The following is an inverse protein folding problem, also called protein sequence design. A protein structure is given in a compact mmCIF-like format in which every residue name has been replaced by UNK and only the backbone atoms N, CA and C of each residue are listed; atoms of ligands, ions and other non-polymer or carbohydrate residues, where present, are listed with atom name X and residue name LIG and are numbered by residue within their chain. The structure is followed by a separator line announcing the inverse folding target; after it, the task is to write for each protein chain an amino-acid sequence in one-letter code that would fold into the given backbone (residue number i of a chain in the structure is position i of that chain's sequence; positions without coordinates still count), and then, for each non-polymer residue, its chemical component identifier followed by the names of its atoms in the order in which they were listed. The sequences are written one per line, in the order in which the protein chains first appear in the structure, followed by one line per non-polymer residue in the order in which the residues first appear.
data_IF_933934841310
#
_entry.id   IF_933934841310
#
_cell.length_a   1.000
_cell.length_b   1.000
_cell.length_c   1.000
_cell.angle_alpha   90.00
_cell.angle_beta   90.00
_cell.angle_gamma   90.00
#
_symmetry.space_group_name_H-M   'P 1'
#
loop_
_entity.id
_entity.type
_entity.pdbx_description
1 polymer ?
#
# COMPACT_ATOMS: atom_id res chain seq x y z
N UNK A 1 14.56 7.85 -10.41
CA UNK A 1 15.33 8.18 -8.84
C UNK A 1 16.08 6.80 -8.81
N UNK A 2 17.77 6.98 -8.05
CA UNK A 2 18.76 6.06 -7.99
C UNK A 2 17.64 5.33 -7.21
N UNK A 3 18.26 4.07 -7.31
CA UNK A 3 17.95 2.62 -6.38
C UNK A 3 18.59 1.98 -5.77
N UNK A 4 18.55 1.73 -4.26
CA UNK A 4 20.27 0.97 -3.77
C UNK A 4 20.42 -0.31 -3.98
N UNK A 5 19.47 -0.93 -4.28
CA UNK A 5 19.31 -2.21 -4.45
C UNK A 5 18.50 -3.17 -5.48
N UNK A 6 17.43 -2.31 -6.44
CA UNK A 6 16.98 -2.81 -7.33
C UNK A 6 17.69 -2.38 -8.64
N UNK A 7 17.68 -2.47 -9.48
CA UNK A 7 17.10 -2.16 -11.05
C UNK A 7 16.21 -2.59 -11.45
N UNK A 8 15.13 -1.19 -11.85
CA UNK A 8 13.73 -1.23 -13.13
C UNK A 8 14.65 -1.07 -14.57
N UNK A 9 14.03 -2.64 -14.92
CA UNK A 9 13.72 -2.26 -16.18
C UNK A 9 12.98 -1.46 -16.62
N UNK A 10 13.72 -0.54 -17.94
CA UNK A 10 13.20 0.49 -18.45
C UNK A 10 11.56 -0.20 -18.75
N UNK A 11 10.58 0.74 -18.53
CA UNK A 11 9.05 0.56 -19.21
C UNK A 11 9.17 1.74 -19.35
N UNK A 12 9.01 2.10 -21.30
CA UNK A 12 8.96 3.49 -21.56
C UNK A 12 7.76 4.33 -21.02
N UNK A 13 7.86 4.63 -20.11
CA UNK A 13 6.50 5.82 -20.00
C UNK A 13 7.16 7.10 -19.03
N UNK A 14 6.45 8.03 -20.09
CA UNK A 14 7.02 9.10 -19.33
C UNK A 14 6.92 9.88 -18.53
N UNK A 15 7.02 9.90 -17.63
CA UNK A 15 7.58 11.20 -16.47
C UNK A 15 6.31 10.88 -15.51
N UNK A 16 6.00 9.39 -14.93
CA UNK A 16 5.02 9.91 -13.57
C UNK A 16 5.45 9.94 -12.26
N UNK A 17 5.44 11.80 -11.65
CA UNK A 17 5.46 12.02 -10.43
C UNK A 17 4.47 11.38 -9.39
N UNK A 18 5.12 10.54 -8.64
CA UNK A 18 4.58 10.00 -7.69
C UNK A 18 4.18 11.16 -6.89
N UNK A 19 2.71 10.99 -6.78
CA UNK A 19 2.54 12.02 -5.33
C UNK A 19 2.20 11.55 -4.13
N UNK A 20 2.77 11.57 -3.44
CA UNK A 20 3.10 11.47 -1.44
C UNK A 20 1.87 12.20 -1.28
N UNK A 21 0.92 11.80 -0.75
CA UNK A 21 -0.71 12.77 -0.19
C UNK A 21 0.17 13.33 1.44
N UNK A 22 0.20 13.91 1.71
CA UNK A 22 0.16 14.15 2.89
C UNK A 22 -1.37 14.27 3.82
N UNK A 23 -1.33 12.88 4.33
CA UNK A 23 -2.71 12.86 5.49
C UNK A 23 -2.65 13.21 6.50
N UNK A 24 -2.25 14.29 6.89
CA UNK A 24 -1.69 15.16 7.98
C UNK A 24 -1.92 15.87 8.13
N UNK A 25 -3.55 16.77 8.86
CA UNK A 25 -3.82 17.71 8.59
C UNK A 25 -5.40 17.98 9.59
N UNK A 26 -5.84 17.37 9.93
CA UNK A 26 -6.62 18.03 11.36
C UNK A 26 -6.72 17.21 12.58
N UNK A 27 -7.04 17.86 14.01
CA UNK A 27 -7.58 17.30 15.27
C UNK A 27 -8.51 17.10 15.25
N UNK A 28 -8.75 15.67 14.91
CA UNK A 28 -10.26 14.91 15.38
C UNK A 28 -10.03 14.90 17.01
N UNK A 29 -11.14 15.15 18.33
CA UNK A 29 -11.20 14.45 19.30
C UNK A 29 -10.60 13.03 19.32
N UNK A 30 -9.64 12.99 20.38
CA UNK A 30 -9.73 11.37 20.76
C UNK A 30 -10.45 11.21 21.94
N UNK A 31 -12.09 10.69 21.40
CA UNK A 31 -13.11 9.57 22.26
C UNK A 31 -13.00 8.34 21.80
N UNK A 32 -12.74 7.35 22.66
CA UNK A 32 -13.73 6.24 22.69
C UNK A 32 -13.82 5.51 21.28
N UNK A 33 -13.25 5.23 20.36
CA UNK A 33 -13.41 4.83 19.38
C UNK A 33 -13.64 3.26 19.01
N UNK A 34 -14.36 2.81 20.14
CA UNK A 34 -14.09 0.93 20.03
C UNK A 34 -15.12 0.46 20.07
N UNK A 35 -16.28 0.44 19.33
CA UNK A 35 -16.91 -0.48 17.83
C UNK A 35 -17.08 -0.27 17.16
N UNK A 36 -17.38 -1.59 16.25
CA UNK A 36 -17.54 -1.20 14.58
C UNK A 36 -18.53 -0.66 14.11
N UNK A 37 -19.98 -0.77 14.63
CA UNK A 37 -21.02 0.56 14.66
C UNK A 37 -20.91 2.34 14.58
N UNK A 38 -19.73 2.30 15.14
CA UNK A 38 -19.60 3.84 15.78
C UNK A 38 -18.64 4.09 14.53
N UNK A 39 -17.59 3.68 13.71
CA UNK A 39 -16.67 4.12 12.73
C UNK A 39 -17.97 4.10 11.15
N UNK A 40 -18.78 3.14 11.67
CA UNK A 40 -20.02 3.44 10.03
C UNK A 40 -20.69 4.24 10.26
N UNK A 41 -20.99 4.68 11.95
CA UNK A 41 -22.11 6.28 11.70
C UNK A 41 -20.80 7.41 11.47
N UNK A 42 -19.69 7.30 12.09
CA UNK A 42 -18.80 8.43 11.58
C UNK A 42 -18.39 8.47 9.78
N UNK A 43 -18.20 7.37 9.71
CA UNK A 43 -18.20 7.59 8.29
C UNK A 43 -19.54 8.45 7.26
N UNK A 44 -20.45 7.74 7.68
CA UNK A 44 -21.83 8.31 7.45
C UNK A 44 -21.99 9.84 7.69
N UNK A 45 -21.64 10.26 8.83
CA UNK A 45 -21.31 12.19 9.08
C UNK A 45 -20.72 12.38 8.14
N UNK A 46 -19.53 11.49 7.35
CA UNK A 46 -18.61 12.70 6.68
C UNK A 46 -19.20 12.45 5.01
N UNK A 47 -19.97 12.09 4.70
CA UNK A 47 -20.47 11.92 3.37
C UNK A 47 -21.14 12.73 2.99
N UNK A 48 -21.15 13.40 1.63
CA UNK A 48 -21.87 14.57 1.21
C UNK A 48 -23.13 14.23 0.28
N UNK A 49 -23.85 14.42 0.16
CA UNK A 49 -25.17 13.84 -0.82
C UNK A 49 -24.92 12.39 -0.97
N UNK A 50 -24.86 11.58 0.10
CA UNK A 50 -24.27 10.57 0.23
C UNK A 50 -23.03 9.91 -0.68
N UNK A 51 -22.33 10.59 -1.19
CA UNK A 51 -20.84 10.39 -1.51
C UNK A 51 -19.41 10.38 -0.23
N UNK A 52 -19.00 9.30 -0.33
CA UNK A 52 -17.85 9.37 0.52
C UNK A 52 -16.74 9.56 -0.29
N UNK A 53 -15.21 10.19 0.20
CA UNK A 53 -14.14 9.52 -0.79
C UNK A 53 -13.57 8.89 -0.24
N UNK A 54 -12.55 7.59 -0.88
CA UNK A 54 -12.00 6.62 -0.32
C UNK A 54 -10.81 7.07 0.79
N UNK A 55 -10.25 8.40 0.41
CA UNK A 55 -9.38 8.87 1.29
C UNK A 55 -9.92 9.51 2.44
N UNK A 56 -11.68 9.63 2.86
CA UNK A 56 -11.68 9.98 3.96
C UNK A 56 -12.18 8.55 5.02
N UNK A 57 -12.58 7.64 4.06
CA UNK A 57 -12.33 5.83 4.93
C UNK A 57 -11.26 5.67 5.28
N UNK A 58 -9.68 5.66 4.71
CA UNK A 58 -8.51 5.74 4.67
C UNK A 58 -8.76 6.48 6.12
N UNK A 59 -8.59 7.82 6.28
CA UNK A 59 -8.46 8.74 7.06
C UNK A 59 -9.07 8.43 8.19
N UNK A 60 -10.27 7.79 8.35
CA UNK A 60 -10.48 7.50 9.58
C UNK A 60 -10.52 6.11 9.99
N UNK A 61 -9.93 5.04 9.17
CA UNK A 61 -9.16 3.88 9.94
C UNK A 61 -8.04 4.15 10.30
N UNK A 62 -6.58 5.22 9.38
CA UNK A 62 -5.51 5.81 10.47
C UNK A 62 -5.92 6.49 11.90
N UNK A 63 -7.15 7.60 11.87
CA UNK A 63 -7.24 8.20 12.95
C UNK A 63 -7.66 6.83 13.93
N UNK A 64 -8.58 5.91 13.76
CA UNK A 64 -9.43 5.34 14.85
C UNK A 64 -8.55 4.56 15.04
N UNK A 65 -8.44 3.76 14.42
CA UNK A 65 -7.68 2.08 14.40
C UNK A 65 -6.06 2.11 14.21
N UNK A 66 -5.60 3.38 14.20
CA UNK A 66 -4.28 3.29 13.84
C UNK A 66 -3.34 2.69 15.59
N UNK A 67 -3.55 2.91 16.23
CA UNK A 67 -3.16 2.45 17.74
C UNK A 67 -3.01 0.63 17.79
N UNK A 68 -4.24 0.22 17.26
CA UNK A 68 -4.25 -1.41 16.87
C UNK A 68 -2.91 -2.24 16.58
N UNK A 69 -2.72 -1.45 15.58
CA UNK A 69 -1.30 -2.00 14.90
C UNK A 69 0.21 -1.69 15.58
N UNK A 70 1.02 -2.99 15.71
CA UNK A 70 1.83 -2.86 16.39
C UNK A 70 2.89 -1.80 16.09
N UNK A 71 3.03 -1.39 16.85
CA UNK A 71 4.39 -0.20 17.05
C UNK A 71 5.69 -0.05 16.95
N UNK A 72 6.19 0.27 15.53
CA UNK A 72 7.48 -0.07 14.87
C UNK A 72 8.13 1.44 15.54
N UNK A 73 7.70 2.66 15.39
CA UNK A 73 7.75 4.06 15.20
C UNK A 73 7.26 4.95 15.84
N UNK A 74 7.75 6.06 16.30
CA UNK A 74 6.98 6.96 17.54
C UNK A 74 7.45 8.07 16.84
N UNK A 75 6.50 9.18 16.89
CA UNK A 75 6.85 10.27 16.25
C UNK A 75 5.95 11.40 17.05
N UNK A 76 6.63 12.70 18.07
CA UNK A 76 5.86 13.32 18.95
C UNK A 76 5.21 12.70 19.93
N UNK A 77 5.54 11.39 20.00
CA UNK A 77 4.58 10.44 21.14
C UNK A 77 3.69 9.61 20.53
N UNK A 78 3.36 9.73 18.88
CA UNK A 78 2.04 8.67 18.04
C UNK A 78 3.03 7.98 17.70
N UNK A 79 2.76 6.61 17.61
CA UNK A 79 2.49 5.39 17.51
C UNK A 79 2.58 5.67 15.43
N UNK A 80 3.22 5.37 14.64
CA UNK A 80 3.10 5.43 13.10
C UNK A 80 2.97 4.20 12.95
N UNK A 81 2.77 3.09 13.46
CA UNK A 81 2.43 1.88 12.89
C UNK A 81 3.39 1.86 11.71
N UNK A 82 3.04 0.93 10.72
CA UNK A 82 3.90 0.54 9.43
C UNK A 82 4.64 1.77 8.49
N UNK A 83 5.30 2.59 9.25
CA UNK A 83 6.33 3.47 8.76
C UNK A 83 7.59 3.06 8.88
N UNK A 84 8.42 3.41 8.10
CA UNK A 84 9.70 2.94 7.82
C UNK A 84 10.64 4.06 7.39
N UNK A 85 11.97 4.02 7.62
CA UNK A 85 13.51 4.44 6.92
C UNK A 85 14.05 4.46 6.13
N UNK A 86 14.11 5.25 5.13
CA UNK A 86 14.86 4.95 3.83
C UNK A 86 15.80 5.93 3.14
N UNK A 87 17.37 5.85 3.25
CA UNK A 87 18.35 6.81 3.17
C UNK A 87 18.11 7.78 2.01
N UNK A 88 17.12 7.31 1.03
CA UNK A 88 17.16 8.01 -0.15
C UNK A 88 15.88 8.91 -0.25
N UNK A 89 15.02 8.47 0.96
CA UNK A 89 13.87 9.75 1.01
C UNK A 89 14.40 10.97 1.70
N UNK A 90 14.50 12.02 0.85
CA UNK A 90 15.00 13.42 1.63
C UNK A 90 13.88 13.94 1.63
N UNK A 91 13.49 14.53 2.90
CA UNK A 91 12.62 15.20 3.61
C UNK A 91 13.05 16.63 4.02
N UNK A 92 12.23 17.41 4.81
CA UNK A 92 12.25 18.36 5.63
C UNK A 92 11.81 17.65 7.26
N UNK A 93 12.79 18.33 8.16
CA UNK A 93 12.18 17.96 9.51
C UNK A 93 11.86 16.92 10.04
N UNK A 94 11.25 16.50 10.84
CA UNK A 94 10.91 15.09 11.72
C UNK A 94 10.15 13.82 11.01
N UNK A 95 9.66 14.14 9.76
CA UNK A 95 9.38 13.00 8.90
C UNK A 95 10.41 12.78 7.61
N UNK A 96 11.92 13.34 8.09
CA UNK A 96 12.45 13.54 6.62
C UNK A 96 12.90 11.67 6.99
N UNK A 97 13.25 10.77 5.61
CA UNK A 97 13.41 9.28 5.48
C UNK A 97 12.22 8.36 5.78
N UNK A 98 11.33 9.63 6.72
CA UNK A 98 10.29 7.90 6.66
C UNK A 98 9.38 8.07 5.47
N UNK A 99 8.75 6.81 5.36
CA UNK A 99 7.90 6.11 4.04
C UNK A 99 6.60 5.50 4.87
N UNK A 100 5.50 6.22 4.42
CA UNK A 100 4.36 5.17 5.32
C UNK A 100 3.89 4.59 4.04
N UNK A 101 3.88 3.05 4.58
CA UNK A 101 2.61 2.25 4.09
C UNK A 101 1.54 1.77 4.64
N UNK A 102 1.49 1.83 6.01
CA UNK A 102 0.35 1.32 6.54
C UNK A 102 -0.45 0.27 5.91
N UNK A 103 0.22 -0.95 5.39
CA UNK A 103 -0.47 -1.33 4.17
C UNK A 103 -1.84 -2.43 5.09
N UNK A 104 -1.43 -2.46 6.36
CA UNK A 104 -3.40 -3.22 6.64
C UNK A 104 -4.25 -2.39 6.79
N UNK A 105 -3.99 -0.93 6.97
CA UNK A 105 -4.98 0.17 7.32
C UNK A 105 -5.81 0.36 5.98
N UNK A 106 -4.69 0.50 4.91
CA UNK A 106 -5.45 0.70 3.30
C UNK A 106 -5.73 -0.65 2.84
N UNK A 107 -5.65 -1.71 3.54
CA UNK A 107 -6.09 -3.10 3.36
C UNK A 107 -8.12 -3.34 3.38
N UNK A 108 -7.85 -2.89 4.68
CA UNK A 108 -9.03 -2.56 5.60
C UNK A 108 -10.26 -1.28 5.11
N UNK A 109 -9.35 -0.38 4.83
CA UNK A 109 -10.19 0.93 4.16
C UNK A 109 -10.48 0.05 2.47
N UNK A 110 -10.12 -0.58 1.91
CA UNK A 110 -10.66 -1.50 0.75
C UNK A 110 -11.91 -2.74 1.24
N UNK A 111 -11.77 -3.26 2.47
CA UNK A 111 -12.88 -4.26 2.58
C UNK A 111 -14.06 -3.20 3.17
N UNK A 112 -13.63 -2.33 3.44
CA UNK A 112 -15.12 -1.30 3.53
C UNK A 112 -15.83 -0.83 2.59
N UNK A 113 -15.22 -0.74 1.19
CA UNK A 113 -15.84 -0.14 0.05
C UNK A 113 -17.50 -1.11 -0.28
N UNK A 114 -17.28 -2.31 -0.32
CA UNK A 114 -18.68 -2.62 -0.47
C UNK A 114 -19.51 -2.88 1.00
N UNK A 115 -19.01 -2.82 2.21
CA UNK A 115 -20.22 -3.04 3.14
C UNK A 115 -20.80 -1.23 3.07
N UNK A 116 -20.22 0.05 3.05
CA UNK A 116 -20.66 1.11 2.67
C UNK A 116 -21.39 1.69 1.27
N UNK A 117 -21.14 0.31 0.52
CA UNK A 117 -21.94 0.59 -0.76
C UNK A 117 -23.20 0.03 -0.53
N UNK A 118 -23.01 -1.55 -0.06
CA UNK A 118 -24.31 -2.27 0.44
C UNK A 118 -25.24 -1.42 1.81
N UNK A 119 -24.89 -0.57 2.39
CA UNK A 119 -25.45 0.70 3.15
C UNK A 119 -26.07 1.92 2.67
N UNK A 120 -25.88 2.18 1.12
CA UNK A 120 -26.86 2.96 0.63
C UNK A 120 -25.64 4.27 0.41
N UNK A 121 -24.78 4.16 0.47
CA UNK A 121 -23.42 5.01 0.16
C UNK A 121 -23.08 5.12 -0.73
N UNK A 122 -21.66 5.70 -1.66
CA UNK A 122 -21.33 5.76 -2.86
C UNK A 122 -19.92 6.24 -2.55
N UNK A 123 -19.20 5.17 -2.86
CA UNK A 123 -17.77 5.52 -2.45
C UNK A 123 -17.17 6.20 -3.83
N UNK A 124 -16.62 7.46 -3.86
CA UNK A 124 -16.11 7.94 -4.85
C UNK A 124 -13.88 7.97 -4.37
N UNK A 125 -13.79 8.32 -5.92
CA UNK A 125 -11.90 8.63 -5.83
C UNK A 125 -11.25 7.49 -5.57
N UNK A 126 -11.45 5.96 -5.40
CA UNK A 126 -10.75 5.19 -4.88
C UNK A 126 -9.34 4.68 -5.20
N UNK A 127 -9.21 5.39 -6.87
CA UNK A 127 -7.71 5.51 -7.22
C UNK A 127 -7.18 6.40 -6.55
N UNK A 128 -7.95 7.09 -5.85
CA UNK A 128 -6.45 8.06 -4.67
C UNK A 128 -5.95 7.41 -3.78
N UNK A 129 -6.19 6.07 -3.62
CA UNK A 129 -5.65 5.00 -2.87
C UNK A 129 -4.50 4.37 -3.52
N UNK A 130 -3.25 3.92 -2.74
CA UNK A 130 -2.24 3.60 -3.58
C UNK A 130 -2.72 1.89 -3.40
N UNK A 131 -1.53 1.32 -4.25
CA UNK A 131 -1.31 -0.54 -4.44
C UNK A 131 -1.31 -1.00 -2.90
N UNK A 132 -0.79 -2.05 -2.79
CA UNK A 132 -0.76 -3.03 -1.70
C UNK A 132 0.73 -3.31 -1.90
N UNK A 133 1.68 -2.68 -0.81
CA UNK A 133 3.20 -2.85 -0.21
C UNK A 133 3.73 -4.79 0.14
N UNK A 134 2.66 -5.49 -0.47
CA UNK A 134 2.68 -6.65 0.07
C UNK A 134 3.56 -7.28 -0.91
N UNK A 135 4.05 -9.03 0.13
CA UNK A 135 5.24 -9.96 -0.58
C UNK A 135 4.59 -10.46 -1.75
N UNK A 136 3.24 -10.54 -2.32
CA UNK A 136 2.51 -10.81 -3.67
C UNK A 136 2.75 -9.78 -4.49
N UNK A 137 2.44 -9.05 -4.31
CA UNK A 137 2.07 -7.83 -5.07
C UNK A 137 3.86 -7.64 -5.49
N UNK A 138 4.95 -7.38 -4.18
CA UNK A 138 6.02 -7.06 -4.75
C UNK A 138 6.78 -8.21 -5.65
N UNK A 139 6.21 -9.23 -4.70
CA UNK A 139 7.46 -10.53 -5.51
C UNK A 139 6.63 -10.95 -7.29
N UNK A 140 5.76 -10.93 -7.11
CA UNK A 140 5.65 -10.86 -9.03
C UNK A 140 6.67 -9.86 -9.81
N UNK A 141 6.91 -8.59 -9.61
CA UNK A 141 7.61 -7.68 -9.99
C UNK A 141 9.06 -8.23 -10.33
N UNK A 142 9.55 -9.26 -9.20
CA UNK A 142 10.48 -9.84 -9.24
C UNK A 142 10.81 -10.88 -10.21
N UNK A 143 9.60 -11.92 -10.06
CA UNK A 143 9.58 -13.35 -10.40
C UNK A 143 9.51 -12.97 -11.82
N UNK A 144 8.73 -11.71 -12.74
CA UNK A 144 8.65 -11.35 -14.13
C UNK A 144 10.48 -10.75 -14.27
N UNK A 145 10.97 -10.17 -13.52
CA UNK A 145 12.29 -9.33 -14.07
C UNK A 145 11.83 -8.09 -14.10
N UNK A 146 10.80 -7.36 -13.77
CA UNK A 146 10.31 -6.38 -13.59
C UNK A 146 11.69 -6.04 -12.68
N UNK A 147 11.54 -6.04 -11.45
CA UNK A 147 12.59 -5.43 -10.63
C UNK A 147 14.25 -6.37 -10.70
N UNK A 148 14.88 -6.39 -10.81
CA UNK A 148 16.01 -6.75 -10.77
C UNK A 148 16.85 -6.79 -9.56
N UNK A 149 17.46 -7.88 -8.16
CA UNK A 149 18.65 -7.23 -7.24
C UNK A 149 19.57 -6.91 -7.59
N UNK A 150 20.55 -5.94 -7.78
CA UNK A 150 21.52 -5.81 -7.82
C UNK A 150 23.01 -6.60 -7.53
N UNK A 151 22.76 -7.58 -6.34
CA UNK A 151 23.45 -8.37 -5.70
C UNK A 151 22.22 -9.79 -5.45
N UNK A 152 22.89 -10.54 -5.93
CA UNK A 152 22.21 -11.84 -5.71
C UNK A 152 21.84 -12.65 -4.56
N UNK A 153 22.76 -11.85 -3.55
CA UNK A 153 22.71 -12.70 -2.12
C UNK A 153 21.50 -12.31 -1.23
N UNK A 154 21.25 -11.03 -1.61
CA UNK A 154 19.78 -10.18 -1.42
C UNK A 154 18.60 -11.59 -1.16
N UNK A 155 18.65 -12.12 -2.33
CA UNK A 155 17.46 -13.38 -2.56
C UNK A 155 17.82 -14.13 -1.44
N UNK A 156 19.18 -14.57 -1.21
CA UNK A 156 19.72 -15.73 -0.20
C UNK A 156 18.99 -15.59 1.05
N UNK A 157 19.45 -14.90 1.55
CA UNK A 157 18.92 -13.86 3.00
C UNK A 157 17.43 -13.93 3.55
N UNK A 158 17.34 -14.46 4.38
CA UNK A 158 16.41 -13.31 5.39
C UNK A 158 16.29 -12.04 6.07
N UNK A 159 15.40 -10.78 5.25
CA UNK A 159 15.37 -10.10 5.43
C UNK A 159 14.22 -9.70 6.54
N UNK A 160 14.44 -9.02 8.19
CA UNK A 160 13.74 -8.42 8.45
C UNK A 160 12.78 -7.03 7.86
N UNK A 161 11.28 -7.02 7.85
CA UNK A 161 10.91 -5.91 7.87
C UNK A 161 11.07 -4.54 7.11
N UNK A 162 12.30 -3.97 8.45
CA UNK A 162 12.74 -2.99 8.76
C UNK A 162 13.58 -2.79 7.88
N UNK A 163 14.64 -3.93 7.16
CA UNK A 163 15.93 -3.89 6.50
C UNK A 163 15.33 -3.02 5.25
N UNK A 164 16.65 -1.89 4.77
CA UNK A 164 16.03 -0.56 3.95
C UNK A 164 15.97 -1.72 2.31
N UNK A 165 16.33 -3.06 2.68
CA UNK A 165 16.21 -3.55 1.03
C UNK A 165 14.67 -3.87 1.01
N UNK A 166 14.02 -3.96 2.08
CA UNK A 166 12.52 -4.71 2.29
C UNK A 166 11.33 -3.20 1.88
N UNK A 167 12.27 -2.11 2.58
CA UNK A 167 11.57 -1.09 2.58
C UNK A 167 11.61 -0.09 1.03
N UNK A 168 12.73 -0.44 0.64
CA UNK A 168 12.89 0.09 -0.53
C UNK A 168 12.20 -0.78 -2.04
N UNK A 169 12.38 -2.20 -1.75
CA UNK A 169 11.36 -3.58 -2.80
C UNK A 169 9.68 -2.97 -2.50
N UNK A 170 9.14 -2.64 -1.25
CA UNK A 170 7.69 -2.46 -0.46
C UNK A 170 7.40 -0.88 -1.43
N UNK A 171 8.18 0.04 -1.30
CA UNK A 171 8.25 1.21 -2.23
C UNK A 171 7.77 1.11 -3.84
N UNK A 172 9.03 0.51 -4.39
CA UNK A 172 8.74 0.22 -5.44
C UNK A 172 7.44 -0.56 -5.84
N UNK A 173 7.20 -1.53 -5.01
CA UNK A 173 6.05 -2.25 -5.49
C UNK A 173 4.93 -1.11 -5.42
N UNK A 174 4.58 0.20 -4.44
CA UNK A 174 3.04 0.73 -4.60
C UNK A 174 3.33 1.45 -5.77
N UNK A 175 4.66 2.39 -6.21
CA UNK A 175 5.23 2.79 -7.47
C UNK A 175 4.77 2.12 -8.49
N UNK A 176 5.13 0.58 -8.69
CA UNK A 176 4.87 -0.17 -9.67
C UNK A 176 3.18 -0.79 -10.25
N UNK A 177 2.31 -0.41 -9.03
CA UNK A 177 1.49 -0.97 -9.10
C UNK A 177 0.54 -0.01 -9.87
N UNK A 178 0.67 1.20 -9.26
CA UNK A 178 0.16 2.21 -10.39
C UNK A 178 0.39 2.38 -11.83
N UNK A 179 1.74 1.93 -12.03
CA UNK A 179 2.09 2.20 -13.44
C UNK A 179 1.62 0.55 -14.27
N UNK A 180 1.23 -0.11 -13.81
CA UNK A 180 0.65 -1.55 -14.42
C UNK A 180 -0.74 -1.35 -14.50
N UNK A 181 -1.36 -0.50 -13.21
CA UNK A 181 -2.74 -0.64 -13.05
C UNK A 181 -3.20 0.29 -14.47
N UNK A 182 -2.23 1.62 -14.55
CA UNK A 182 -2.24 2.08 -16.23
C UNK A 182 -2.33 1.59 -17.09
N UNK A 183 -0.92 0.75 -17.11
CA UNK A 183 -0.74 -0.04 -18.61
C UNK A 183 -2.25 -1.09 -19.21
N UNK A 184 -2.39 -1.95 -17.85
CA UNK A 184 -3.76 -2.45 -17.99
C UNK A 184 -5.16 -2.00 -18.69
N UNK A 185 -5.53 -0.90 -17.81
CA UNK A 185 -6.17 -0.14 -18.57
C UNK A 185 -6.51 0.21 -19.95
N UNK A 186 -5.35 0.65 -20.03
CA UNK A 186 -4.63 1.28 -21.67
C UNK A 186 -4.60 0.07 -22.55
N UNK A 187 -4.60 -1.37 -22.53
CA UNK A 187 -4.29 -2.30 -23.00
C UNK A 187 -5.94 -2.88 -23.25
N UNK A 188 -6.85 -2.25 -22.18
CA UNK A 188 -8.20 -2.85 -22.47
C UNK A 188 -9.49 -1.86 -22.94
N UNK A 189 -8.50 -0.41 -22.87
CA UNK A 189 -9.42 0.21 -23.49
C UNK A 189 -10.53 0.78 -22.72
N UNK A 190 -10.12 1.13 -20.92
CA UNK A 190 -11.26 0.76 -20.15
C UNK A 190 -10.91 2.17 -19.39
N UNK A 191 -11.52 3.02 -17.93
CA UNK A 191 -11.45 3.68 -17.67
C UNK A 191 -10.80 3.18 -16.08
N UNK A 192 -10.15 4.39 -14.86
CA UNK A 192 -10.12 4.13 -13.59
C UNK A 192 -11.55 3.71 -12.87
N UNK A 193 -12.48 4.77 -13.59
CA UNK A 193 -13.51 3.86 -12.79
C UNK A 193 -14.30 2.67 -13.11
N UNK A 194 -14.16 2.26 -14.53
CA UNK A 194 -14.79 0.71 -15.02
C UNK A 194 -13.64 -0.47 -14.03
N UNK A 195 -12.33 0.04 -14.38
CA UNK A 195 -11.34 -0.82 -13.50
C UNK A 195 -10.26 -0.35 -12.93
N UNK A 196 -10.92 -0.24 -11.11
CA UNK A 196 -10.53 0.06 -10.40
C UNK A 196 -8.69 -0.33 -9.26
N UNK A 197 -7.87 0.71 -9.04
CA UNK A 197 -6.74 0.03 -8.52
C UNK A 197 -7.11 -1.49 -7.71
N UNK A 198 -7.64 -1.21 -6.74
CA UNK A 198 -9.13 -2.80 -5.99
C UNK A 198 -8.96 -3.84 -6.69
N UNK A 199 -9.74 -3.85 -8.19
CA UNK A 199 -9.51 -4.95 -9.39
C UNK A 199 -8.41 -5.29 -9.22
N UNK A 200 -7.47 -4.52 -9.77
CA UNK A 200 -6.34 -4.89 -10.47
C UNK A 200 -5.39 -5.93 -9.49
N UNK A 201 -5.33 -5.42 -8.06
CA UNK A 201 -5.17 -5.96 -6.99
C UNK A 201 -5.21 -6.91 -6.85
N UNK A 202 -6.93 -7.31 -6.35
CA UNK A 202 -7.63 -8.76 -5.52
C UNK A 202 -7.71 -9.89 -7.17
N UNK A 203 -7.94 -9.20 -8.34
CA UNK A 203 -8.44 -9.63 -9.48
C UNK A 203 -7.03 -10.23 -10.19
N UNK A 204 -6.14 -9.10 -10.09
CA UNK A 204 -4.92 -9.29 -11.14
C UNK A 204 -3.41 -9.17 -10.35
N UNK A 205 -3.00 -8.40 -9.69
CA UNK A 205 -1.58 -8.54 -9.03
C UNK A 205 -1.36 -9.75 -7.95
N UNK A 206 -2.52 -9.94 -7.09
CA UNK A 206 -2.27 -10.59 -6.21
C UNK A 206 -2.52 -11.80 -5.84
N UNK A 207 -3.62 -12.09 -7.24
CA UNK A 207 -3.33 -13.72 -7.64
C UNK A 207 -2.35 -14.08 -8.42
N UNK A 208 -2.33 -13.17 -9.45
CA UNK A 208 -1.19 -14.03 -10.37
C UNK A 208 0.28 -14.09 -10.11
N UNK A 209 0.45 -12.91 -8.66
CA UNK A 209 2.06 -13.03 -7.84
C UNK A 209 1.64 -14.35 -6.97
N UNK A 210 1.05 -15.15 -6.59
CA UNK A 210 1.01 -15.57 -6.15
C UNK A 210 1.40 -17.33 -6.86
N UNK A 211 0.06 -17.30 -7.90
CA UNK A 211 0.66 -18.38 -8.68
C UNK A 211 1.79 -18.80 -9.38
N UNK A 212 2.63 -17.26 -9.82
CA UNK A 212 4.23 -17.59 -10.48
C UNK A 212 4.63 -17.85 -9.28
N UNK A 213 4.57 -17.61 -7.65
CA UNK A 213 5.26 -17.88 -6.86
C UNK A 213 5.34 -18.99 -6.56
N UNK A 214 4.24 -20.06 -7.37
CA UNK A 214 4.27 -21.58 -6.99
C UNK A 214 4.42 -22.13 -7.68
N UNK A 215 4.68 -21.64 -9.10
CA UNK A 215 5.21 -21.91 -10.48
C UNK A 215 6.78 -21.90 -10.66
N UNK A 216 7.13 -20.99 -9.95
CA UNK A 216 8.66 -20.51 -9.84
C UNK A 216 9.61 -21.55 -8.29
N UNK A 217 8.63 -22.20 -7.44
CA UNK A 217 9.09 -21.94 -6.32
C UNK A 217 8.94 -23.21 -5.40
N UNK A 218 7.34 -23.88 -5.96
CA UNK A 218 6.57 -24.67 -5.29
C UNK A 218 5.99 -25.05 -4.05
N UNK A 219 6.48 -24.12 -3.36
CA UNK A 219 5.62 -23.59 -2.08
C UNK A 219 4.88 -22.15 -1.85
N UNK A 220 4.93 -21.42 -3.09
CA UNK A 220 3.87 -20.24 -3.11
C UNK A 220 5.10 -19.33 -2.25
N UNK A 221 6.44 -19.03 -1.80
CA UNK A 221 6.90 -18.64 -0.95
C UNK A 221 7.25 -17.06 -1.88
N UNK A 222 7.19 -15.63 -1.35
CA UNK A 222 8.15 -15.02 -2.53
C UNK A 222 9.56 -14.85 -3.02
N UNK A 223 9.76 -13.96 -3.78
CA UNK A 223 11.78 -14.26 -3.91
C UNK A 223 12.35 -13.81 -3.16
N UNK A 224 11.90 -12.75 -2.23
CA UNK A 224 12.90 -12.26 -1.08
C UNK A 224 12.01 -13.04 0.46
N UNK A 225 13.25 -13.39 0.90
CA UNK A 225 12.76 -14.11 2.46
C UNK A 225 12.67 -13.19 3.68
N UNK A 226 11.18 -13.40 3.80
CA UNK A 226 10.97 -12.03 5.32
C UNK A 226 11.17 -12.89 6.52
N UNK A 227 11.90 -12.16 7.22
CA UNK A 227 11.23 -12.63 8.77
C UNK A 227 10.35 -12.05 9.53
N UNK A 228 9.16 -12.24 8.70
CA UNK A 228 7.81 -11.81 9.15
C UNK A 228 6.84 -11.93 10.40
N UNK A 229 5.99 -11.47 11.13
CA UNK A 229 5.72 -12.06 12.71
C UNK A 229 4.29 -11.83 11.77
N UNK A 230 3.48 -11.61 10.53
CA UNK A 230 2.31 -11.22 9.71
C UNK A 230 1.63 -9.82 10.00
N UNK A 231 2.22 -9.15 10.89
CA UNK A 231 2.02 -7.70 10.94
C UNK A 231 2.45 -6.38 9.56
N UNK A 232 2.97 -6.85 9.12
CA UNK A 232 3.41 -6.03 7.90
C UNK A 232 3.11 -6.35 6.70
N UNK A 233 2.98 -7.76 5.98
CA UNK A 233 2.68 -8.52 4.87
C UNK A 233 1.75 -9.73 5.57
#
# INVERSE_FOLDING_TARGET
IPMSFFLAREVDACTHRVRVYRIWGSRAPKQELCRTLLLYDYLATQATDGVLQATQILQAVLTSLGPIWPGRMTLGGVNLGDVWRHRQVTGVGASAGLIPFHKLSQWLAYSLLEPLAASGLTVAGIDTLTGLAEYRNGGLFIDLGVLTPQDRAILEQAHTPDAEIIVEWRALTVALLDILAHHIRNVLGVSAEEVPLTQVLEGGTWRAGRQIAWERRGDGSPPLRLLSDGTVF
#
